data_IF_603065447881
#
_entry.id   IF_603065447881
#
_cell.length_a   1.000
_cell.length_b   1.000
_cell.length_c   1.000
_cell.angle_alpha   90.00
_cell.angle_beta   90.00
_cell.angle_gamma   90.00
#
_symmetry.space_group_name_H-M   'P 1'
#
loop_
_entity.id
_entity.type
_entity.pdbx_description
1 polymer ?
#
# COMPACT_ATOMS: atom_id res chain seq x y z
N UNK A 1 -8.67 -14.99 -6.39
CA UNK A 1 -10.14 -14.28 -6.62
C UNK A 1 -10.34 -13.30 -5.98
N UNK A 2 -9.98 -12.94 -5.37
CA UNK A 2 -10.66 -11.69 -4.34
C UNK A 2 -10.56 -9.88 -5.40
N UNK A 3 -9.69 -10.01 -6.24
CA UNK A 3 -9.52 -9.01 -7.50
C UNK A 3 -10.49 -9.14 -8.12
N UNK A 4 -10.63 -10.18 -9.11
CA UNK A 4 -12.10 -10.69 -9.98
C UNK A 4 -13.11 -10.69 -9.56
N UNK A 5 -13.54 -10.80 -8.08
CA UNK A 5 -14.84 -10.63 -7.16
C UNK A 5 -15.10 -9.47 -6.80
N UNK A 6 -14.06 -8.19 -7.41
CA UNK A 6 -14.09 -6.46 -7.40
C UNK A 6 -13.70 -6.34 -5.40
N UNK A 7 -13.11 -7.47 -4.90
CA UNK A 7 -13.31 -6.87 -3.17
C UNK A 7 -11.64 -6.16 -3.00
N UNK A 8 -10.94 -6.36 -3.73
CA UNK A 8 -9.43 -5.94 -4.34
C UNK A 8 -9.34 -5.69 -5.66
N UNK A 9 -8.40 -4.49 -5.28
CA UNK A 9 -7.76 -3.81 -6.73
C UNK A 9 -6.47 -4.56 -7.07
N UNK A 10 -5.72 -4.71 -8.27
CA UNK A 10 -4.27 -4.57 -8.43
C UNK A 10 -3.60 -3.83 -8.16
N UNK A 11 -3.59 -2.42 -7.80
CA UNK A 11 -3.28 -1.20 -7.13
C UNK A 11 -3.98 -0.88 -6.18
N UNK A 12 -3.29 -0.93 -4.83
CA UNK A 12 -3.78 0.22 -3.92
C UNK A 12 -2.87 -0.48 -2.21
N UNK A 13 -3.90 0.36 -1.46
CA UNK A 13 -2.88 -0.08 -0.35
C UNK A 13 -2.90 -1.57 0.14
N UNK A 14 -1.75 -1.60 0.78
CA UNK A 14 -1.63 -3.46 0.90
C UNK A 14 -2.97 -3.49 2.49
N UNK A 15 -3.49 -4.45 2.55
CA UNK A 15 -4.70 -4.66 3.83
C UNK A 15 -3.36 -5.05 4.73
N UNK A 16 -4.26 -4.88 6.62
CA UNK A 16 -3.07 -4.53 7.56
C UNK A 16 -4.70 -5.62 8.01
N UNK A 17 -3.78 -6.28 9.13
CA UNK A 17 -4.66 -7.21 9.94
C UNK A 17 -5.00 -6.56 10.79
N UNK A 18 -6.47 -6.82 11.41
CA UNK A 18 -7.84 -5.62 12.21
C UNK A 18 -7.02 -5.58 13.28
N UNK A 19 -6.44 -6.39 13.90
CA UNK A 19 -5.73 -5.97 15.60
C UNK A 19 -4.58 -4.89 15.31
N UNK A 20 -3.99 -4.99 14.29
CA UNK A 20 -3.41 -3.82 13.97
C UNK A 20 -3.97 -2.68 13.21
N UNK A 21 -4.61 -2.75 12.42
CA UNK A 21 -5.32 -1.52 12.00
C UNK A 21 -5.84 -0.98 13.17
N UNK A 22 -6.73 -1.15 14.12
CA UNK A 22 -7.33 -0.67 15.13
C UNK A 22 -6.51 0.17 16.15
N UNK A 23 -4.82 -0.83 16.39
CA UNK A 23 -3.79 -0.09 17.66
C UNK A 23 -3.36 1.43 16.19
N UNK A 24 -3.35 1.02 14.87
CA UNK A 24 -2.53 2.32 14.30
C UNK A 24 -3.76 3.18 14.12
N UNK A 25 -5.01 3.38 14.30
CA UNK A 25 -5.75 3.95 14.04
C UNK A 25 -5.51 4.52 15.51
N UNK A 26 -5.50 4.39 16.57
CA UNK A 26 -5.18 5.49 17.73
C UNK A 26 -4.19 5.54 18.22
N UNK A 27 -3.13 5.55 17.36
CA UNK A 27 -1.57 6.06 17.34
C UNK A 27 -1.36 6.89 16.24
N UNK A 28 -1.82 6.61 14.93
CA UNK A 28 -1.62 7.86 13.69
C UNK A 28 -2.58 8.26 12.93
N UNK A 29 -2.69 9.56 13.58
CA UNK A 29 -3.85 10.71 12.68
C UNK A 29 -3.84 10.09 11.62
N UNK A 30 -5.06 9.97 11.13
CA UNK A 30 -5.92 9.72 9.58
C UNK A 30 -5.44 8.29 8.91
N UNK A 31 -4.89 7.53 9.73
CA UNK A 31 -4.93 6.54 9.19
C UNK A 31 -5.64 5.72 8.34
N UNK A 32 -7.00 5.75 8.97
CA UNK A 32 -8.31 5.48 8.51
C UNK A 32 -8.87 5.60 6.93
N UNK A 33 -7.65 6.98 6.41
CA UNK A 33 -7.87 7.52 5.14
C UNK A 33 -7.43 6.56 4.14
N UNK A 34 -6.48 5.51 4.63
CA UNK A 34 -6.27 4.70 3.40
C UNK A 34 -7.23 3.51 3.17
N UNK A 35 -8.24 3.35 3.40
CA UNK A 35 -8.93 2.61 3.26
C UNK A 35 -10.12 3.44 2.56
N UNK A 36 -10.27 4.66 1.97
CA UNK A 36 -11.30 5.06 0.56
C UNK A 36 -10.95 4.51 -0.37
N UNK A 37 -9.86 4.07 -0.91
CA UNK A 37 -9.79 2.63 -1.87
C UNK A 37 -9.33 1.29 -1.65
N UNK A 38 -10.34 0.37 -2.55
CA UNK A 38 -9.78 -0.55 -2.43
C UNK A 38 -8.60 -1.53 -2.02
N UNK A 39 -8.12 -1.84 -1.28
CA UNK A 39 -6.96 -2.71 -1.15
C UNK A 39 -6.31 -3.17 -2.28
N UNK A 40 -4.50 -3.28 -1.92
CA UNK A 40 -3.90 -3.49 -4.25
C UNK A 40 -3.45 -5.17 -3.58
N UNK A 41 -3.04 -5.85 -4.27
CA UNK A 41 -1.88 -6.36 -4.26
C UNK A 41 -0.70 -5.98 -4.28
N UNK A 42 -0.26 -4.73 -5.15
CA UNK A 42 1.00 -4.23 -4.75
C UNK A 42 0.20 -2.73 -4.71
N UNK A 43 1.56 -1.85 -4.58
CA UNK A 43 0.92 -0.39 -3.92
C UNK A 43 2.01 0.56 -4.07
N UNK A 44 2.23 1.74 -4.15
CA UNK A 44 3.02 2.93 -4.17
C UNK A 44 3.63 2.77 -2.77
N UNK A 45 3.36 2.71 -1.74
CA UNK A 45 3.81 2.37 -0.36
C UNK A 45 4.98 1.31 -0.71
N UNK A 46 4.58 0.11 -1.14
CA UNK A 46 5.55 -1.35 -1.32
C UNK A 46 6.67 -1.20 -1.90
N UNK A 47 6.52 -0.04 -2.89
CA UNK A 47 7.57 0.36 -3.75
C UNK A 47 8.41 1.19 -3.34
N UNK A 48 8.23 2.36 -2.50
CA UNK A 48 8.82 3.01 -1.89
C UNK A 48 9.76 2.75 -0.65
N UNK A 49 8.48 1.75 0.12
CA UNK A 49 8.81 1.51 1.86
C UNK A 49 8.52 0.04 2.17
N UNK A 50 9.58 -0.48 1.96
CA UNK A 50 9.35 -2.01 1.83
C UNK A 50 9.06 -2.55 3.49
N UNK A 51 9.70 -2.18 4.48
CA UNK A 51 9.64 -2.45 5.89
C UNK A 51 9.61 -1.57 6.74
N UNK A 52 8.12 -1.98 7.69
CA UNK A 52 7.64 -1.10 8.81
C UNK A 52 7.47 -1.80 9.67
N UNK A 53 8.47 -1.75 11.14
CA UNK A 53 8.50 -2.42 12.02
C UNK A 53 8.15 -1.76 13.21
N UNK A 54 8.04 -0.49 13.24
CA UNK A 54 7.74 0.65 14.14
C UNK A 54 6.68 0.91 13.97
N UNK A 55 5.62 1.88 14.75
CA UNK A 55 4.64 3.26 14.81
C UNK A 55 4.95 4.09 13.70
N UNK A 56 5.83 4.84 13.92
CA UNK A 56 6.54 5.65 13.29
C UNK A 56 7.12 5.32 12.10
N UNK A 57 7.25 4.04 11.60
CA UNK A 57 7.71 3.81 10.19
C UNK A 57 6.65 3.47 9.28
N UNK A 58 5.51 2.85 10.06
CA UNK A 58 4.01 2.97 10.14
C UNK A 58 3.32 4.14 9.55
N UNK A 59 3.55 5.35 10.02
CA UNK A 59 3.12 6.50 9.87
C UNK A 59 4.23 6.95 8.69
N UNK A 60 5.42 6.40 8.35
CA UNK A 60 5.92 7.10 6.95
C UNK A 60 5.23 6.54 5.92
N UNK A 61 5.17 5.01 6.09
CA UNK A 61 4.40 4.00 4.91
C UNK A 61 2.98 4.37 4.63
N UNK A 62 2.44 5.26 5.82
CA UNK A 62 0.71 5.57 5.51
C UNK A 62 0.95 6.99 4.28
N UNK A 63 2.09 7.94 4.90
CA UNK A 63 2.51 8.62 4.27
C UNK A 63 1.87 8.65 2.69
N UNK A 64 3.00 7.74 2.01
CA UNK A 64 3.25 6.81 0.49
C UNK A 64 1.52 6.28 0.00
N UNK A 65 0.57 5.78 1.17
CA UNK A 65 -0.56 5.52 0.89
C UNK A 65 -1.95 6.43 0.49
N UNK A 66 -1.50 7.60 1.44
CA UNK A 66 -2.32 8.57 1.29
C UNK A 66 -2.02 9.56 -0.22
N UNK A 67 -0.82 9.60 -0.73
CA UNK A 67 0.05 9.80 -1.39
C UNK A 67 -0.74 9.33 -2.84
N UNK A 68 -0.70 7.74 -2.59
CA UNK A 68 -1.71 6.70 -3.54
C UNK A 68 -2.90 7.32 -3.77
N UNK A 69 -3.91 7.52 -2.59
CA UNK A 69 -4.64 7.47 -2.10
C UNK A 69 -5.88 9.17 -3.17
N UNK A 70 -4.92 10.49 -2.79
CA UNK A 70 -4.83 11.30 -3.20
C UNK A 70 -4.65 11.96 -4.69
N UNK A 71 -3.48 11.23 -5.38
CA UNK A 71 -2.88 11.12 -6.56
C UNK A 71 -3.50 10.39 -7.16
N UNK A 72 -4.63 9.14 -7.52
CA UNK A 72 -4.60 7.69 -8.10
C UNK A 72 -5.11 8.45 -9.43
N UNK A 73 -4.12 8.17 -10.18
CA UNK A 73 -4.43 8.38 -11.65
C UNK A 73 -4.48 7.00 -12.60
N UNK A 74 -4.66 6.56 -13.79
CA UNK A 74 -4.06 5.55 -14.24
C UNK A 74 -2.67 5.46 -14.64
N UNK A 75 -2.05 6.64 -15.03
CA UNK A 75 -0.84 6.30 -15.15
C UNK A 75 0.08 5.57 -13.61
N UNK A 76 -0.18 6.22 -12.95
CA UNK A 76 0.09 6.05 -11.99
C UNK A 76 0.16 4.37 -11.21
N UNK A 77 -1.10 3.77 -11.32
CA UNK A 77 -1.08 2.43 -11.54
C UNK A 77 -0.19 1.90 -12.81
N UNK A 78 -0.20 2.09 -13.86
CA UNK A 78 0.65 1.30 -14.91
C UNK A 78 2.32 1.51 -13.73
N UNK A 79 2.59 2.57 -13.54
CA UNK A 79 4.04 2.97 -13.06
C UNK A 79 4.32 1.93 -12.13
N UNK A 80 3.51 1.84 -11.31
CA UNK A 80 3.23 0.49 -10.30
C UNK A 80 3.34 -0.62 -10.34
N UNK A 81 2.80 -0.94 -11.21
CA UNK A 81 2.95 -2.17 -12.11
C UNK A 81 4.12 -2.36 -12.75
N UNK A 82 4.84 -1.96 -13.45
CA UNK A 82 5.92 -1.80 -13.97
C UNK A 82 7.02 -1.77 -12.97
N UNK A 83 6.97 -1.04 -11.78
CA UNK A 83 7.93 -1.07 -10.85
C UNK A 83 8.04 -2.22 -10.16
N UNK A 84 6.81 -3.03 -9.93
CA UNK A 84 6.14 -4.61 -9.43
C UNK A 84 7.29 -5.12 -10.45
N UNK A 85 6.89 -5.05 -11.79
CA UNK A 85 7.48 -6.34 -12.74
C UNK A 85 8.99 -6.36 -12.19
N UNK A 86 9.81 -5.23 -12.37
CA UNK A 86 10.84 -4.92 -12.90
C UNK A 86 11.20 -5.09 -11.02
N UNK A 87 11.01 -4.54 -9.87
CA UNK A 87 11.29 -5.60 -8.69
C UNK A 87 11.33 -7.07 -8.36
N UNK A 88 10.14 -7.66 -9.27
CA UNK A 88 10.31 -8.77 -9.32
C UNK A 88 11.40 -9.87 -9.97
N UNK A 89 11.47 -9.20 -11.28
CA UNK A 89 12.21 -9.88 -11.79
C UNK A 89 14.24 -9.24 -11.81
N UNK A 90 14.33 -8.27 -11.17
CA UNK A 90 15.54 -8.07 -10.02
C UNK A 90 15.93 -8.63 -9.10
N UNK A 91 14.70 -9.31 -8.74
CA UNK A 91 15.46 -9.98 -7.30
C UNK A 91 15.76 -8.35 -6.09
N UNK A 92 15.08 -7.48 -5.92
CA UNK A 92 15.77 -6.23 -5.89
C UNK A 92 14.77 -6.26 -4.14
N UNK A 93 13.99 -7.20 -3.60
CA UNK A 93 13.01 -7.56 -2.74
C UNK A 93 13.91 -8.86 -2.06
N UNK A 94 15.26 -9.77 -1.74
CA UNK A 94 15.32 -10.69 -1.10
C UNK A 94 17.10 -9.92 -0.39
N UNK A 95 16.63 -9.08 0.52
CA UNK A 95 17.99 -9.15 1.46
C UNK A 95 17.32 -9.14 2.70
#
# INVERSE_FOLDING_TARGET
VNVLKGEMSLVGPRPEQVPFVRMFEQQIPYYSLRHKVKPGITGWAQICYQYSSSVEETAIKLSYDLYYVKNRTVFMDLKILLLTLETLVFRRGAK
#
